data_IF_898353380050
#
_entry.id   IF_898353380050
#
_cell.length_a   1.000
_cell.length_b   1.000
_cell.length_c   1.000
_cell.angle_alpha   90.00
_cell.angle_beta   90.00
_cell.angle_gamma   90.00
#
_symmetry.space_group_name_H-M   'P 1'
#
loop_
_entity.id
_entity.type
_entity.pdbx_description
1 polymer ?
#
# COMPACT_ATOMS: atom_id res chain seq x y z
N UNK A 1 5.78 -2.78 -17.67
CA UNK A 1 7.11 -3.13 -17.89
C UNK A 1 7.56 -3.87 -18.09
N UNK A 2 7.44 -5.29 -17.54
CA UNK A 2 8.39 -6.61 -18.16
C UNK A 2 9.60 -6.99 -17.43
N UNK A 3 10.22 -6.46 -16.01
CA UNK A 3 11.06 -5.96 -15.57
C UNK A 3 11.07 -6.81 -14.21
N UNK A 4 12.43 -7.03 -14.10
CA UNK A 4 12.28 -7.52 -12.16
C UNK A 4 12.46 -6.27 -11.56
N UNK A 5 12.42 -5.70 -10.22
CA UNK A 5 12.49 -5.15 -9.41
C UNK A 5 12.27 -5.67 -8.09
N UNK A 6 13.05 -5.18 -6.69
CA UNK A 6 12.76 -5.43 -5.66
C UNK A 6 12.54 -4.29 -4.79
N UNK A 7 11.37 -4.77 -4.02
CA UNK A 7 11.44 -3.40 -2.68
C UNK A 7 11.96 -3.99 -1.70
N UNK A 8 12.74 -3.62 -1.11
CA UNK A 8 13.69 -4.46 -0.15
C UNK A 8 12.54 -4.35 1.33
N UNK A 9 13.02 -4.92 2.79
CA UNK A 9 12.65 -4.60 3.99
C UNK A 9 12.99 -2.87 3.94
N UNK A 10 12.38 -2.68 4.94
CA UNK A 10 12.33 -1.03 5.31
C UNK A 10 13.45 -0.60 6.44
N UNK A 11 14.12 0.54 5.60
CA UNK A 11 15.48 0.83 5.82
C UNK A 11 16.48 -0.34 5.72
N UNK A 12 16.42 -0.81 4.99
CA UNK A 12 17.48 -1.72 4.69
C UNK A 12 18.54 -1.13 3.65
N UNK A 13 18.13 -0.20 2.83
CA UNK A 13 18.88 0.68 1.96
C UNK A 13 18.74 1.97 2.15
N UNK A 14 19.92 2.91 2.55
CA UNK A 14 19.46 4.22 2.42
C UNK A 14 19.10 4.58 0.89
N UNK A 15 17.96 6.06 2.26
CA UNK A 15 17.20 7.11 1.19
C UNK A 15 17.80 8.51 1.81
N UNK A 16 18.80 8.59 1.76
CA UNK A 16 19.07 9.87 2.35
C UNK A 16 19.50 10.61 1.44
N UNK A 17 18.92 11.53 1.10
CA UNK A 17 18.60 12.68 -0.64
C UNK A 17 17.76 12.09 -1.10
N UNK A 18 16.67 11.40 -0.88
CA UNK A 18 15.87 10.84 -1.57
C UNK A 18 14.96 11.96 -1.76
N UNK A 19 14.19 12.62 -3.08
CA UNK A 19 13.10 13.66 -2.64
C UNK A 19 11.75 12.31 -3.90
N UNK A 20 10.49 12.75 -3.21
CA UNK A 20 9.94 13.55 -1.72
C UNK A 20 10.76 12.49 -0.92
N UNK A 21 11.03 12.96 0.61
CA UNK A 21 10.76 14.58 0.72
C UNK A 21 11.60 15.32 0.35
N UNK A 22 11.01 16.87 0.78
CA UNK A 22 12.00 17.76 0.13
C UNK A 22 12.75 18.05 0.46
N UNK A 23 14.14 18.62 -0.66
CA UNK A 23 15.29 18.86 -0.32
C UNK A 23 16.10 18.90 1.21
N UNK A 24 17.03 18.97 1.22
CA UNK A 24 17.49 18.91 2.62
C UNK A 24 16.37 18.26 3.67
N UNK A 25 15.16 17.40 3.99
CA UNK A 25 14.68 16.84 4.87
C UNK A 25 15.67 15.56 5.73
N UNK A 26 15.63 15.23 6.99
CA UNK A 26 16.64 14.54 7.75
C UNK A 26 15.77 13.25 7.87
N UNK A 27 14.77 13.48 8.02
CA UNK A 27 13.74 12.67 8.68
C UNK A 27 13.38 11.32 7.53
N UNK A 28 13.52 10.18 7.85
CA UNK A 28 13.37 9.22 6.82
C UNK A 28 11.29 8.81 7.06
N UNK A 29 10.72 9.15 5.84
CA UNK A 29 9.28 9.20 6.24
C UNK A 29 9.29 7.13 5.59
N UNK A 30 8.07 7.00 6.78
CA UNK A 30 7.84 5.68 6.96
C UNK A 30 7.40 4.91 5.45
N UNK A 31 6.76 3.84 5.34
CA UNK A 31 6.40 3.31 4.05
C UNK A 31 7.05 3.38 2.52
N UNK A 32 8.10 4.38 2.82
CA UNK A 32 9.57 4.67 1.74
C UNK A 32 10.66 3.90 1.68
N UNK A 33 10.99 3.35 0.71
CA UNK A 33 12.22 2.46 0.31
C UNK A 33 12.86 2.56 -0.73
N UNK A 34 13.99 2.38 -1.45
CA UNK A 34 14.68 2.53 -2.52
C UNK A 34 15.26 1.32 -2.42
N UNK A 35 14.84 0.74 -3.32
CA UNK A 35 15.33 -0.75 -4.57
C UNK A 35 15.86 -0.63 -5.98
N UNK A 36 16.36 -1.71 -6.46
CA UNK A 36 16.54 -1.76 -7.58
C UNK A 36 15.81 -2.20 -8.41
N UNK A 37 15.76 -2.06 -10.08
CA UNK A 37 15.21 -2.45 -11.19
C UNK A 37 16.17 -2.88 -12.04
N UNK A 38 15.99 -4.18 -12.29
CA UNK A 38 17.20 -4.38 -13.55
C UNK A 38 16.32 -5.20 -14.37
N UNK A 39 17.01 -6.34 -15.29
CA UNK A 39 16.24 -7.14 -16.20
C UNK A 39 15.69 -8.71 -15.36
N UNK A 40 16.79 -9.02 -14.86
CA UNK A 40 16.94 -10.37 -14.26
C UNK A 40 16.99 -9.92 -12.40
N UNK A 41 16.35 -11.38 -12.03
CA UNK A 41 16.94 -11.11 -10.39
C UNK A 41 18.43 -10.78 -10.16
N UNK A 42 19.24 -11.61 -10.63
CA UNK A 42 20.51 -11.98 -10.52
C UNK A 42 21.18 -10.40 -10.32
N UNK A 43 21.02 -9.44 -11.33
CA UNK A 43 21.05 -8.10 -10.98
C UNK A 43 20.37 -7.65 -10.28
N UNK A 44 19.42 -7.46 -9.85
CA UNK A 44 18.86 -6.92 -8.93
C UNK A 44 19.22 -7.09 -7.26
N UNK A 45 20.19 -8.94 -6.93
CA UNK A 45 20.47 -9.15 -6.29
C UNK A 45 21.75 -8.16 -6.01
N UNK A 46 22.69 -8.18 -7.51
CA UNK A 46 24.27 -7.39 -7.45
C UNK A 46 23.74 -6.26 -6.99
N UNK A 47 22.92 -5.13 -7.26
CA UNK A 47 22.44 -3.98 -6.75
C UNK A 47 22.38 -3.88 -5.14
N UNK A 48 21.73 -4.89 -5.31
CA UNK A 48 20.99 -4.87 -3.40
C UNK A 48 22.51 -5.31 -2.90
N UNK A 49 23.37 -5.75 -3.23
CA UNK A 49 24.20 -5.85 -2.07
C UNK A 49 25.21 -4.94 -2.01
N UNK A 50 25.38 -4.57 -3.78
CA UNK A 50 26.17 -3.30 -3.28
C UNK A 50 25.50 -1.66 -2.62
N UNK A 51 24.19 -1.44 -2.60
CA UNK A 51 23.36 -0.63 -1.88
C UNK A 51 23.67 -0.86 -0.61
N UNK A 52 22.90 -1.76 0.10
CA UNK A 52 23.46 -1.87 1.24
C UNK A 52 24.92 -2.63 2.34
N UNK A 53 25.92 -2.08 1.22
CA UNK A 53 26.97 -2.64 1.80
C UNK A 53 27.55 -4.26 2.21
N UNK A 54 26.79 -4.91 1.39
CA UNK A 54 27.14 -6.26 1.45
C UNK A 54 28.33 -6.76 0.73
N UNK A 55 28.86 -7.84 1.19
CA UNK A 55 29.99 -8.54 0.41
C UNK A 55 29.01 -9.37 -1.31
N UNK A 56 30.07 -8.86 -2.06
CA UNK A 56 29.41 -8.82 -3.43
C UNK A 56 29.21 -10.34 -4.22
N UNK A 57 28.76 -11.43 -4.23
CA UNK A 57 28.61 -12.78 -4.57
C UNK A 57 28.47 -12.41 -6.29
N UNK A 58 29.14 -12.83 -7.30
CA UNK A 58 28.83 -12.66 -8.94
C UNK A 58 28.56 -14.37 -8.82
N UNK A 59 28.87 -15.25 -8.38
CA UNK A 59 28.89 -16.40 -9.03
C UNK A 59 27.34 -16.54 -8.63
N UNK A 60 26.51 -17.54 -9.64
CA UNK A 60 25.06 -18.35 -9.72
C UNK A 60 24.68 -18.87 -8.43
N UNK A 61 24.14 -18.70 -7.39
CA UNK A 61 24.14 -19.28 -6.44
C UNK A 61 23.19 -20.65 -6.81
N UNK A 62 23.52 -21.93 -6.72
CA UNK A 62 22.52 -23.34 -6.65
C UNK A 62 20.77 -22.72 -5.78
N UNK A 63 20.14 -21.86 -6.62
CA UNK A 63 19.05 -21.73 -5.85
C UNK A 63 18.02 -22.50 -5.72
N UNK A 64 17.70 -23.17 -5.22
CA UNK A 64 16.26 -24.49 -5.46
C UNK A 64 15.34 -24.14 -4.35
N UNK A 65 14.09 -24.50 -5.23
CA UNK A 65 12.90 -23.98 -4.51
C UNK A 65 12.72 -25.51 -3.70
N UNK A 66 13.15 -26.58 -3.40
CA UNK A 66 13.33 -27.74 -3.16
C UNK A 66 13.14 -27.48 -1.91
N UNK A 67 11.70 -27.97 -1.15
CA UNK A 67 11.43 -28.08 0.50
C UNK A 67 10.89 -26.43 0.60
N UNK A 68 11.18 -25.39 0.16
CA UNK A 68 10.45 -24.29 0.23
C UNK A 68 8.94 -24.66 -0.27
N UNK A 69 8.57 -23.67 1.33
CA UNK A 69 6.99 -23.97 1.61
C UNK A 69 6.66 -22.61 1.26
N UNK A 70 5.90 -22.32 -0.43
CA UNK A 70 5.46 -21.22 -1.00
C UNK A 70 3.63 -21.38 -0.70
N UNK A 71 3.81 -20.24 -0.31
CA UNK A 71 1.66 -19.52 -0.34
C UNK A 71 1.42 -18.98 -1.49
N UNK A 72 0.39 -18.74 -1.57
CA UNK A 72 -0.66 -18.50 -2.77
C UNK A 72 -1.46 -17.75 -2.51
N UNK A 73 -2.01 -16.46 -2.55
CA UNK A 73 -3.19 -15.78 -2.70
C UNK A 73 -3.04 -14.61 -3.80
N UNK A 74 -4.00 -14.84 -4.76
CA UNK A 74 -4.40 -14.50 -5.85
C UNK A 74 -5.94 -13.96 -6.03
N UNK A 75 -6.32 -14.30 -4.67
CA UNK A 75 -7.85 -13.64 -4.48
C UNK A 75 -8.15 -13.11 -3.54
N UNK A 76 -8.73 -11.78 -3.22
CA UNK A 76 -9.75 -11.36 -2.49
C UNK A 76 -10.94 -10.87 -2.76
N UNK A 77 -11.66 -10.68 -2.04
CA UNK A 77 -13.37 -9.86 -2.22
C UNK A 77 -12.64 -8.17 -2.64
N UNK A 78 -11.81 -7.82 -1.77
CA UNK A 78 -11.53 -6.10 -1.99
C UNK A 78 -11.00 -5.69 -2.86
N UNK A 79 -9.88 -6.83 -2.98
CA UNK A 79 -9.07 -6.63 -4.25
C UNK A 79 -9.17 -7.13 -5.72
N UNK A 80 -9.28 -6.45 -6.66
CA UNK A 80 -10.17 -6.47 -7.80
C UNK A 80 -8.70 -7.06 -8.94
N UNK A 81 -8.62 -7.66 -9.20
CA UNK A 81 -7.54 -8.49 -10.46
C UNK A 81 -8.05 -8.72 -11.45
N UNK A 82 -7.85 -8.97 -12.68
CA UNK A 82 -7.92 -9.32 -13.91
C UNK A 82 -7.49 -10.54 -14.04
N UNK A 83 -8.36 -12.02 -14.76
CA UNK A 83 -8.38 -12.94 -15.17
C UNK A 83 -6.74 -13.13 -15.83
N UNK A 84 -5.87 -11.90 -16.59
CA UNK A 84 -4.48 -12.57 -16.83
C UNK A 84 -3.64 -11.91 -15.84
N UNK A 85 -3.71 -11.00 -14.62
CA UNK A 85 -3.18 -11.25 -13.50
C UNK A 85 -3.13 -12.57 -12.37
N UNK A 86 -4.33 -13.12 -12.57
CA UNK A 86 -4.48 -14.07 -11.63
C UNK A 86 -4.29 -15.19 -12.86
N UNK A 87 -4.20 -15.32 -13.76
CA UNK A 87 -3.23 -16.84 -14.40
C UNK A 87 -1.61 -16.37 -14.41
N UNK A 88 -1.29 -15.10 -14.55
CA UNK A 88 0.00 -14.89 -14.12
C UNK A 88 0.42 -15.84 -12.99
N UNK A 89 -0.20 -15.20 -12.18
CA UNK A 89 0.10 -16.31 -10.22
C UNK A 89 0.00 -17.68 -10.33
N UNK A 90 -0.79 -18.19 -11.10
CA UNK A 90 -0.81 -19.42 -11.33
C UNK A 90 0.20 -20.01 -11.80
N UNK A 91 0.41 -19.36 -13.26
CA UNK A 91 1.95 -20.03 -13.85
C UNK A 91 3.08 -20.14 -13.06
N UNK A 92 3.22 -18.74 -12.04
CA UNK A 92 4.50 -18.20 -11.54
C UNK A 92 3.94 -19.98 -10.29
N UNK A 93 2.90 -20.24 -9.77
CA UNK A 93 2.76 -21.34 -9.02
C UNK A 93 3.09 -22.77 -9.36
N UNK A 94 2.64 -23.06 -10.50
CA UNK A 94 3.07 -24.07 -10.98
C UNK A 94 4.65 -24.19 -11.35
N UNK A 95 4.85 -23.35 -12.25
CA UNK A 95 6.88 -23.02 -12.19
C UNK A 95 7.40 -23.52 -10.26
N UNK A 96 6.91 -22.99 -9.62
CA UNK A 96 7.42 -23.09 -8.57
C UNK A 96 7.52 -24.87 -8.19
N UNK A 97 5.99 -25.40 -8.09
CA UNK A 97 5.81 -26.54 -7.89
C UNK A 97 6.80 -27.47 -8.62
N UNK A 98 7.25 -27.37 -9.96
CA UNK A 98 7.90 -27.86 -11.09
C UNK A 98 9.24 -27.96 -10.24
N UNK A 99 9.56 -26.96 -9.89
CA UNK A 99 10.80 -26.73 -9.63
C UNK A 99 11.09 -27.14 -8.18
N UNK A 100 10.27 -27.72 -7.26
CA UNK A 100 10.11 -28.48 -6.21
C UNK A 100 9.66 -27.81 -4.85
N UNK A 101 9.19 -26.73 -5.04
CA UNK A 101 8.33 -26.22 -3.81
C UNK A 101 6.74 -26.59 -3.74
N UNK A 102 6.86 -26.59 -1.75
CA UNK A 102 5.59 -26.75 -1.86
C UNK A 102 4.87 -25.77 -1.45
N UNK A 103 3.76 -25.87 -2.71
CA UNK A 103 2.90 -25.01 -3.11
C UNK A 103 1.05 -25.00 -2.42
N UNK A 104 1.36 -24.42 -1.73
CA UNK A 104 -0.48 -24.55 -1.71
C UNK A 104 -1.38 -22.66 -1.60
N UNK A 105 -2.37 -22.74 -1.34
CA UNK A 105 -3.06 -21.18 -1.04
C UNK A 105 -3.08 -21.09 0.19
N UNK A 106 -2.41 -20.43 0.14
CA UNK A 106 -2.06 -20.09 1.73
C UNK A 106 -2.29 -18.32 1.77
N UNK A 107 -3.67 -18.00 2.42
CA UNK A 107 -4.20 -16.06 2.61
C UNK A 107 -3.55 -16.30 4.41
N UNK A 108 -2.35 -15.06 4.41
CA UNK A 108 -2.65 -14.72 5.79
C UNK A 108 -3.47 -14.18 6.13
N UNK A 109 -4.19 -14.10 7.61
CA UNK A 109 -5.08 -14.02 8.26
C UNK A 109 -5.50 -12.73 8.29
N UNK A 110 -5.83 -11.87 7.04
CA UNK A 110 -6.11 -10.52 7.14
C UNK A 110 -7.06 -10.07 6.22
N UNK A 111 -8.06 -9.07 6.73
CA UNK A 111 -9.22 -8.68 5.60
C UNK A 111 -8.87 -7.79 4.95
N UNK A 112 -8.76 -7.61 3.58
CA UNK A 112 -8.52 -7.21 2.64
C UNK A 112 -8.83 -5.54 2.31
N UNK A 113 -10.05 -5.49 2.37
CA UNK A 113 -10.54 -3.42 3.39
C UNK A 113 -10.00 -3.59 4.35
N UNK A 114 -9.36 -3.84 4.74
CA UNK A 114 -8.58 -3.72 6.52
C UNK A 114 -7.30 -3.50 6.16
N UNK A 115 -6.85 -3.85 5.64
CA UNK A 115 -5.35 -3.85 4.86
C UNK A 115 -5.14 -2.38 3.99
N UNK A 116 -6.15 -2.55 2.94
CA UNK A 116 -6.04 -1.12 2.12
C UNK A 116 -6.15 0.01 2.92
N UNK A 117 -7.10 -0.29 3.69
CA UNK A 117 -7.80 1.45 5.01
C UNK A 117 -6.38 1.37 5.97
N UNK A 118 -5.70 0.35 6.31
CA UNK A 118 -4.53 0.24 7.05
C UNK A 118 -3.92 1.40 6.20
N UNK A 119 -3.58 0.56 5.27
CA UNK A 119 -2.53 1.13 4.26
C UNK A 119 -2.50 2.67 4.00
N UNK A 120 -3.97 3.01 3.35
CA UNK A 120 -3.99 4.68 2.89
C UNK A 120 -4.44 5.93 4.56
N UNK A 121 -4.84 4.99 5.90
CA UNK A 121 -4.19 5.56 6.98
C UNK A 121 -2.80 5.79 7.24
N UNK A 122 -2.17 5.09 6.71
CA UNK A 122 -0.38 5.29 6.80
C UNK A 122 0.38 6.23 5.67
N UNK A 123 -0.29 5.74 4.84
CA UNK A 123 0.46 6.79 3.78
C UNK A 123 -0.18 7.68 3.11
N UNK A 124 -1.87 8.38 3.19
CA UNK A 124 -2.09 9.87 3.10
C UNK A 124 -1.90 10.82 4.17
N UNK A 125 -1.55 11.24 5.48
CA UNK A 125 -0.60 11.49 5.82
C UNK A 125 0.60 12.24 5.40
N UNK A 126 2.05 11.02 4.82
CA UNK A 126 3.11 11.24 4.64
C UNK A 126 2.46 11.88 3.19
N UNK A 127 1.84 11.67 2.30
CA UNK A 127 1.58 12.66 0.67
C UNK A 127 1.23 14.10 1.10
N UNK A 128 0.14 14.33 2.38
CA UNK A 128 -0.61 15.66 2.55
C UNK A 128 0.42 16.61 3.07
N UNK A 129 2.25 15.77 3.42
CA UNK A 129 3.01 17.05 3.94
C UNK A 129 3.39 17.96 2.71
N UNK A 130 3.28 16.96 1.49
CA UNK A 130 4.04 18.01 0.11
C UNK A 130 2.55 18.65 -0.54
N UNK A 131 1.42 18.69 0.01
CA UNK A 131 0.63 19.32 -0.29
C UNK A 131 0.63 20.83 0.29
N UNK A 132 -0.27 21.76 -1.32
CA UNK A 132 0.13 23.11 -1.31
C UNK A 132 -1.16 23.90 0.33
N UNK A 133 -0.09 24.46 1.10
CA UNK A 133 -0.52 25.19 2.63
C UNK A 133 -2.28 25.33 2.59
N UNK A 134 -2.62 26.17 1.38
CA UNK A 134 -3.99 26.19 1.95
C UNK A 134 -4.75 25.06 1.25
N UNK A 135 -4.86 24.05 0.83
CA UNK A 135 -5.42 22.63 0.56
C UNK A 135 -5.35 21.91 1.87
N UNK A 136 -4.19 21.88 2.17
CA UNK A 136 -4.00 20.92 3.63
C UNK A 136 -4.70 21.83 4.93
N UNK A 137 -4.80 23.32 5.07
CA UNK A 137 -5.47 23.97 6.16
C UNK A 137 -6.86 23.79 6.02
N UNK A 138 -7.45 23.48 4.72
CA UNK A 138 -8.77 23.28 4.26
C UNK A 138 -9.60 21.52 4.64
N UNK A 139 -8.20 21.01 5.18
CA UNK A 139 -8.67 19.41 5.19
C UNK A 139 -8.47 19.29 6.39
N UNK A 140 -7.73 20.33 7.19
CA UNK A 140 -7.35 19.94 8.83
C UNK A 140 -8.60 21.08 9.20
N UNK A 141 -8.72 21.96 8.74
CA UNK A 141 -10.61 22.64 9.60
C UNK A 141 -11.55 21.77 8.75
N UNK A 142 -11.50 21.23 7.64
CA UNK A 142 -12.93 20.25 7.87
C UNK A 142 -12.77 18.61 8.36
N UNK A 143 -11.91 18.59 9.10
CA UNK A 143 -11.43 17.23 9.83
C UNK A 143 -13.19 16.55 10.51
N UNK A 144 -13.74 17.49 11.18
CA UNK A 144 -15.03 17.02 11.64
C UNK A 144 -15.57 16.41 10.82
N UNK A 145 -16.01 17.22 9.79
CA UNK A 145 -17.00 16.35 8.65
C UNK A 145 -16.50 15.11 8.10
N UNK A 146 -15.42 15.75 7.51
CA UNK A 146 -14.65 14.24 6.82
C UNK A 146 -14.74 13.07 7.85
N UNK A 147 -14.51 13.46 9.11
CA UNK A 147 -14.82 12.25 10.06
C UNK A 147 -16.24 11.29 10.10
N UNK A 148 -17.27 12.31 9.83
CA UNK A 148 -18.79 11.77 9.94
C UNK A 148 -19.02 11.35 7.97
N UNK A 149 -18.35 11.71 7.69
CA UNK A 149 -18.34 10.63 6.01
C UNK A 149 -17.57 9.88 5.46
N UNK A 150 -16.99 9.75 6.63
CA UNK A 150 -15.43 8.23 6.48
C UNK A 150 -15.83 7.22 6.86
N UNK A 151 -17.47 6.77 6.15
CA UNK A 151 -17.84 5.52 6.19
C UNK A 151 -18.03 5.15 4.73
N UNK A 152 -18.07 3.70 5.57
CA UNK A 152 -18.01 2.79 3.78
C UNK A 152 -16.31 2.21 3.19
N UNK A 153 -16.41 2.45 1.82
CA UNK A 153 -15.45 2.33 1.10
C UNK A 153 -14.22 2.79 1.25
N UNK A 154 -13.12 2.17 1.36
CA UNK A 154 -11.73 2.53 1.51
C UNK A 154 -11.04 3.89 0.73
N UNK A 155 -11.63 3.58 -1.03
CA UNK A 155 -11.27 4.83 -1.88
C UNK A 155 -12.08 6.36 -1.72
N UNK A 156 -12.86 6.42 -0.50
CA UNK A 156 -13.85 7.22 -0.57
C UNK A 156 -13.47 9.11 -0.53
N UNK A 157 -13.87 9.74 -0.85
CA UNK A 157 -13.84 10.86 -0.08
C UNK A 157 -13.57 11.16 1.42
N UNK A 158 -14.29 11.04 1.57
CA UNK A 158 -14.27 10.90 3.21
C UNK A 158 -13.08 10.73 4.22
N UNK A 159 -12.83 9.46 3.46
CA UNK A 159 -11.28 8.66 4.11
C UNK A 159 -10.38 9.26 3.66
N UNK A 160 -10.48 9.62 2.10
CA UNK A 160 -9.34 10.34 1.41
C UNK A 160 -9.34 11.87 2.45
N UNK A 161 -10.10 12.86 2.66
CA UNK A 161 -10.02 13.74 3.27
C UNK A 161 -9.68 13.71 4.84
N UNK A 162 -10.39 12.91 5.92
CA UNK A 162 -10.05 12.69 7.05
C UNK A 162 -8.49 12.26 7.11
N UNK A 163 -8.05 11.11 6.34
CA UNK A 163 -6.21 10.45 6.76
C UNK A 163 -5.69 11.97 6.02
N UNK A 164 -5.93 12.21 5.16
CA UNK A 164 -4.46 13.39 4.65
C UNK A 164 -4.87 14.73 5.85
N UNK A 165 -5.58 14.44 6.68
CA UNK A 165 -5.65 15.97 7.65
C UNK A 165 -5.81 14.50 9.12
N UNK A 166 -4.75 13.48 9.23
CA UNK A 166 -4.65 12.48 9.98
C UNK A 166 -3.92 13.69 11.27
N UNK A 167 -4.29 13.74 12.14
CA UNK A 167 -3.19 13.39 13.55
C UNK A 167 -2.19 12.45 13.90
N UNK A 168 -1.04 13.03 14.78
CA UNK A 168 -0.05 12.04 15.01
C UNK A 168 -0.91 11.10 16.03
N UNK A 169 -1.79 11.35 16.72
CA UNK A 169 -2.24 10.28 17.23
C UNK A 169 -3.76 9.41 16.41
N UNK A 170 -3.54 9.30 15.46
CA UNK A 170 -4.36 8.69 14.48
C UNK A 170 -3.22 7.91 13.87
N UNK A 171 -2.07 8.23 13.61
CA UNK A 171 -1.09 7.63 13.45
C UNK A 171 -0.36 6.92 13.98
N UNK A 172 -0.59 6.67 15.62
CA UNK A 172 0.35 5.82 16.69
C UNK A 172 -1.15 4.89 16.50
N UNK A 173 -2.35 4.99 16.33
CA UNK A 173 -3.30 4.07 16.09
C UNK A 173 -2.89 3.25 15.39
N UNK A 174 -2.74 3.81 14.13
CA UNK A 174 -1.88 2.90 12.83
C UNK A 174 -1.43 2.39 12.90
N UNK A 175 -0.28 2.84 13.90
CA UNK A 175 0.67 2.12 13.53
C UNK A 175 0.60 0.55 14.59
N UNK A 176 -0.21 0.70 15.76
CA UNK A 176 -0.51 -0.39 16.70
C UNK A 176 -1.43 -1.11 15.98
N UNK A 177 -2.34 -1.04 15.20
CA UNK A 177 -2.99 -1.85 14.17
C UNK A 177 -1.99 -2.49 13.18
N UNK A 178 -0.67 -1.57 12.46
CA UNK A 178 0.19 -2.42 11.36
C UNK A 178 1.15 -2.95 12.60
N UNK A 179 1.33 -2.93 13.85
CA UNK A 179 2.34 -3.39 14.52
C UNK A 179 1.65 -4.95 15.38
N UNK A 180 0.27 -5.26 14.93
CA UNK A 180 -0.33 -6.52 15.23
C UNK A 180 -0.37 -6.97 14.00
N UNK A 181 -0.34 -6.45 12.96
CA UNK A 181 -0.76 -7.06 11.41
C UNK A 181 1.20 -7.76 11.03
N UNK A 182 1.91 -7.15 11.67
CA UNK A 182 3.57 -7.44 11.92
C UNK A 182 3.56 -8.70 12.43
N UNK A 183 2.89 -8.61 13.49
CA UNK A 183 3.04 -10.16 14.63
C UNK A 183 1.97 -11.25 13.50
N UNK A 184 1.10 -10.95 13.24
CA UNK A 184 0.08 -12.21 11.74
C UNK A 184 1.35 -12.68 10.74
N UNK A 185 1.98 -11.67 10.16
CA UNK A 185 2.37 -11.77 9.23
C UNK A 185 4.25 -12.57 9.46
N UNK A 186 4.56 -12.27 11.01
CA UNK A 186 5.68 -13.24 11.12
C UNK A 186 5.05 -14.74 11.79
N UNK A 187 3.85 -14.84 12.30
CA UNK A 187 3.45 -15.86 12.61
C UNK A 187 3.18 -17.32 11.18
N UNK A 188 2.76 -16.07 10.09
CA UNK A 188 2.38 -16.37 8.75
C UNK A 188 4.04 -17.02 8.86
N UNK A 189 4.95 -16.56 8.14
CA UNK A 189 6.28 -16.70 7.75
C UNK A 189 7.17 -17.88 8.70
N UNK A 190 6.81 -17.84 10.05
CA UNK A 190 6.96 -19.41 10.46
C UNK A 190 6.58 -20.44 10.08
N UNK A 191 5.78 -20.24 9.09
CA UNK A 191 5.82 -21.60 8.70
C UNK A 191 5.58 -21.69 6.79
N UNK A 192 5.38 -19.86 6.24
CA UNK A 192 5.94 -20.04 4.91
C UNK A 192 7.05 -19.86 4.49
N UNK A 193 7.83 -19.74 3.91
CA UNK A 193 9.14 -19.18 3.31
C UNK A 193 8.92 -17.65 2.22
N UNK A 194 7.98 -17.85 1.53
CA UNK A 194 7.43 -16.76 0.41
C UNK A 194 5.47 -17.04 0.75
N UNK A 195 5.19 -15.53 0.38
CA UNK A 195 3.81 -15.65 -0.79
C UNK A 195 4.18 -14.86 -1.83
N UNK A 196 3.19 -16.01 -3.17
CA UNK A 196 3.00 -15.27 -4.23
C UNK A 196 1.85 -14.65 -4.46
N UNK A 197 1.73 -13.54 -5.14
CA UNK A 197 0.76 -12.39 -4.92
C UNK A 197 0.48 -11.74 -6.42
N UNK A 198 -0.34 -11.40 -6.99
CA UNK A 198 -0.91 -10.26 -7.90
C UNK A 198 0.49 -9.16 -7.82
N UNK A 199 0.89 -8.48 -8.55
CA UNK A 199 1.32 -6.88 -7.87
C UNK A 199 0.34 -6.07 -8.37
N UNK A 200 -0.66 -6.06 -9.59
CA UNK A 200 -1.49 -5.41 -10.04
C UNK A 200 -2.38 -5.74 -10.31
N UNK A 201 -4.08 -5.29 -10.07
CA UNK A 201 -5.22 -5.30 -10.71
C UNK A 201 -5.31 -5.55 -11.80
N UNK A 202 -4.44 -4.95 -12.57
CA UNK A 202 -4.52 -5.33 -14.68
C UNK A 202 -3.04 -5.53 -15.00
N UNK A 203 -3.03 -5.78 -16.49
CA UNK A 203 -1.61 -5.50 -16.71
C UNK A 203 -1.71 -4.11 -17.21
N UNK A 204 -0.83 -3.69 -18.37
CA UNK A 204 -1.02 -2.31 -18.47
C UNK A 204 -1.70 -1.74 -19.47
N UNK A 205 -2.40 -0.83 -19.47
CA UNK A 205 -3.69 -0.02 -19.62
C UNK A 205 -3.73 0.94 -20.51
N UNK A 206 -4.88 1.68 -21.61
CA UNK A 206 -5.05 3.07 -21.46
C UNK A 206 -5.20 4.42 -20.53
N UNK A 207 -4.16 5.35 -20.69
CA UNK A 207 -4.15 6.29 -19.88
C UNK A 207 -5.43 6.88 -19.66
N UNK A 208 -6.04 6.92 -17.96
CA UNK A 208 -7.15 7.67 -17.73
C UNK A 208 -6.94 9.05 -17.78
N UNK A 209 -7.51 10.03 -18.74
CA UNK A 209 -7.33 11.39 -17.66
C UNK A 209 -8.34 12.04 -16.84
N UNK A 210 -8.92 11.33 -17.22
CA UNK A 210 -10.70 11.69 -16.45
C UNK A 210 -10.83 11.53 -15.22
N UNK A 211 -11.42 12.46 -14.33
CA UNK A 211 -11.19 12.53 -12.67
C UNK A 211 -10.11 12.77 -11.89
N UNK A 212 -10.69 12.98 -10.47
CA UNK A 212 -9.31 13.30 -9.51
C UNK A 212 -8.89 12.01 -9.01
N UNK A 213 -8.43 12.29 -7.61
CA UNK A 213 -7.56 11.17 -6.70
C UNK A 213 -8.64 10.57 -6.03
N UNK A 214 -10.06 10.20 -6.13
CA UNK A 214 -11.02 10.10 -5.64
C UNK A 214 -12.05 9.38 -6.73
N UNK A 215 -12.25 10.14 -7.49
CA UNK A 215 -13.36 10.15 -8.36
C UNK A 215 -13.00 9.18 -9.70
N UNK A 216 -11.55 9.42 -10.22
CA UNK A 216 -10.97 8.21 -11.47
C UNK A 216 -11.01 7.10 -11.26
N UNK A 217 -11.49 6.50 -12.30
CA UNK A 217 -12.05 4.72 -12.35
C UNK A 217 -11.08 4.32 -13.47
N UNK A 218 -10.33 3.47 -13.12
CA UNK A 218 -10.21 1.90 -14.10
C UNK A 218 -10.93 1.12 -14.74
N UNK A 219 -10.65 -0.06 -15.74
CA UNK A 219 -11.74 -0.99 -15.49
C UNK A 219 -10.64 -2.43 -15.25
N UNK A 220 -11.34 -3.20 -14.57
CA UNK A 220 -10.78 -4.55 -14.70
C UNK A 220 -11.49 -5.80 -15.04
N UNK A 221 -11.72 -6.52 -16.30
CA UNK A 221 -12.25 -7.48 -16.93
C UNK A 221 -13.61 -6.68 -16.84
N UNK A 222 -13.47 -5.49 -17.61
CA UNK A 222 -14.96 -4.87 -18.18
C UNK A 222 -15.56 -4.28 -16.90
N UNK A 223 -15.19 -4.29 -15.63
CA UNK A 223 -15.85 -3.84 -14.75
C UNK A 223 -15.11 -2.42 -13.97
N UNK A 224 -15.57 -1.45 -13.50
CA UNK A 224 -14.91 0.02 -13.51
C UNK A 224 -14.53 -0.82 -11.41
N UNK A 225 -13.33 0.46 -11.29
CA UNK A 225 -12.55 -0.22 -9.89
C UNK A 225 -11.53 1.25 -9.93
N UNK A 226 -11.62 1.47 -8.78
CA UNK A 226 -11.06 2.95 -8.23
C UNK A 226 -9.58 3.08 -8.91
N UNK A 227 -9.29 3.86 -8.94
CA UNK A 227 -7.52 4.10 -9.91
C UNK A 227 -6.23 3.94 -9.21
N UNK A 228 -7.10 4.14 -7.52
CA UNK A 228 -6.39 3.95 -6.88
C UNK A 228 -5.96 2.34 -6.26
N UNK A 229 -6.31 1.12 -7.15
CA UNK A 229 -6.63 -0.43 -6.38
C UNK A 229 -5.66 -0.76 -6.82
N UNK A 230 -4.28 -0.12 -7.47
CA UNK A 230 -2.62 -0.40 -7.30
C UNK A 230 -2.41 -0.79 -6.04
N UNK A 231 -2.70 0.23 -4.93
CA UNK A 231 -2.29 0.00 -3.93
C UNK A 231 -2.64 -1.36 -3.10
N UNK A 232 -3.87 -1.89 -3.42
CA UNK A 232 -4.45 -2.98 -2.82
C UNK A 232 -2.88 -4.45 -2.81
N UNK A 233 -2.71 -4.95 -3.90
CA UNK A 233 -1.86 -5.86 -3.75
C UNK A 233 -0.27 -5.88 -3.87
N UNK A 234 0.52 -4.04 -3.08
CA UNK A 234 1.66 -3.95 -2.81
C UNK A 234 1.43 -3.72 -1.33
N UNK A 235 -0.09 -3.45 -0.36
CA UNK A 235 -0.26 -2.65 0.80
C UNK A 235 0.08 -4.05 1.77
N UNK A 236 0.28 -5.11 1.72
CA UNK A 236 0.39 -6.18 2.71
C UNK A 236 2.36 -5.86 3.00
N UNK A 237 3.22 -5.76 1.50
CA UNK A 237 4.78 -5.61 1.58
C UNK A 237 4.82 -4.20 2.01
N UNK A 238 4.36 -3.59 1.86
CA UNK A 238 4.44 -1.87 2.32
C UNK A 238 4.51 -1.68 4.03
N UNK A 239 2.66 -1.93 4.07
CA UNK A 239 2.16 -1.54 5.93
C UNK A 239 3.18 -2.62 7.04
N UNK A 240 3.67 -3.76 6.23
CA UNK A 240 4.71 -5.04 7.25
C UNK A 240 6.32 -4.60 7.01
N UNK A 241 6.31 -3.78 6.40
CA UNK A 241 7.72 -3.44 5.99
C UNK A 241 8.94 -4.65 5.46
N UNK A 242 8.08 -5.63 4.97
CA UNK A 242 8.03 -7.13 4.23
C UNK A 242 9.16 -6.69 2.99
N UNK A 243 10.32 -7.35 2.72
CA UNK A 243 10.91 -7.61 1.60
C UNK A 243 9.92 -8.43 0.51
N UNK A 244 9.98 -7.53 -0.89
CA UNK A 244 9.37 -8.31 -2.27
C UNK A 244 9.79 -8.27 -3.52
N UNK A 245 10.45 -9.00 -4.33
CA UNK A 245 10.52 -9.05 -5.64
C UNK A 245 9.29 -9.27 -6.55
N UNK A 246 9.39 -8.34 -7.48
CA UNK A 246 8.63 -8.83 -8.47
C UNK A 246 9.71 -9.18 -9.31
N UNK A 247 9.03 -10.39 -10.24
CA UNK A 247 9.77 -11.21 -11.77
C UNK A 247 8.20 -11.00 -12.33
N UNK A 248 9.22 -10.54 -14.33
CA UNK A 248 7.92 -10.86 -15.55
C UNK A 248 7.71 -12.57 -15.05
N UNK A 249 6.46 -12.68 -15.79
CA UNK A 249 5.65 -13.83 -16.15
C UNK A 249 5.95 -14.12 -17.90
N UNK A 250 6.47 -15.02 -18.31
CA UNK A 250 6.29 -15.77 -19.72
C UNK A 250 4.64 -15.29 -19.75
N UNK A 251 4.67 -14.51 -21.20
CA UNK A 251 3.52 -13.80 -21.99
C UNK A 251 3.34 -14.49 -23.18
N UNK A 252 2.20 -14.75 -23.52
CA UNK A 252 1.85 -15.35 -25.45
C UNK A 252 2.19 -13.87 -26.23
N UNK A 253 2.41 -13.94 -27.89
CA UNK A 253 2.69 -12.91 -28.39
C UNK A 253 1.52 -12.12 -28.06
N UNK A 254 1.88 -10.91 -28.52
CA UNK A 254 0.95 -9.86 -28.21
C UNK A 254 0.14 -9.22 -26.85
N UNK A 255 0.80 -10.18 -26.16
CA UNK A 255 0.10 -9.88 -24.56
C UNK A 255 1.38 -8.43 -24.13
N UNK A 256 0.12 -8.11 -22.85
CA UNK A 256 1.44 -7.08 -22.30
C UNK A 256 2.14 -7.32 -21.21
N UNK A 257 3.33 -7.33 -20.71
CA UNK A 257 3.81 -8.01 -19.70
C UNK A 257 2.98 -7.45 -18.61
N UNK A 258 2.65 -9.10 -17.76
CA UNK A 258 2.32 -9.19 -16.58
C UNK A 258 3.62 -9.64 -15.68
N UNK A 259 3.73 -9.07 -14.22
CA UNK A 259 4.55 -9.47 -13.22
C UNK A 259 3.67 -10.35 -11.91
N UNK A 260 4.37 -11.34 -11.01
CA UNK A 260 4.22 -11.72 -9.74
C UNK A 260 4.94 -11.40 -8.89
N UNK A 261 4.31 -10.53 -7.82
CA UNK A 261 4.73 -10.33 -6.54
C UNK A 261 5.20 -11.47 -5.40
N UNK A 262 6.71 -11.85 -4.95
CA UNK A 262 6.89 -12.88 -4.06
C UNK A 262 7.28 -11.92 -2.62
N UNK A 263 6.94 -11.79 -1.90
CA UNK A 263 7.11 -11.29 -0.34
C UNK A 263 7.41 -12.80 0.25
N UNK A 264 8.37 -12.15 1.32
CA UNK A 264 8.66 -13.04 2.52
C UNK A 264 9.10 -12.22 3.67
N UNK A 265 9.30 -12.51 4.53
CA UNK A 265 9.94 -12.49 6.24
C UNK A 265 10.58 -10.92 5.97
N UNK A 266 10.38 -10.15 7.05
CA UNK A 266 11.15 -8.99 7.23
C UNK A 266 12.59 -9.22 7.71
N UNK A 267 13.94 -8.49 6.88
CA UNK A 267 14.81 -8.96 7.03
C UNK A 267 15.15 -9.96 6.00
N UNK A 268 14.65 -10.70 5.43
CA UNK A 268 14.43 -11.98 4.51
C UNK A 268 14.74 -11.70 3.07
N UNK A 269 15.51 -11.08 2.95
CA UNK A 269 15.78 -9.94 1.35
C UNK A 269 16.33 -10.35 0.28
N UNK A 270 17.43 -11.32 1.04
CA UNK A 270 18.41 -12.24 -0.04
C UNK A 270 17.68 -13.57 0.12
N UNK A 271 17.22 -14.06 1.18
CA UNK A 271 16.50 -15.40 0.33
C UNK A 271 14.62 -15.13 -0.42
N UNK A 272 14.13 -14.02 -0.03
CA UNK A 272 12.95 -13.87 -1.11
C UNK A 272 13.95 -13.92 -2.97
N UNK A 273 15.05 -13.00 -2.56
CA UNK A 273 15.93 -12.97 -3.94
C UNK A 273 16.39 -14.47 -4.12
N UNK A 274 16.79 -15.15 -3.88
CA UNK A 274 17.01 -16.53 -3.96
C UNK A 274 15.93 -17.01 -4.33
N UNK A 275 14.46 -17.03 -3.73
CA UNK A 275 13.12 -17.65 -4.22
C UNK A 275 12.53 -16.71 -5.35
N UNK A 276 12.85 -15.99 -5.76
CA UNK A 276 12.62 -15.15 -6.66
C UNK A 276 13.64 -15.71 -8.14
N UNK A 277 14.70 -15.48 -8.02
CA UNK A 277 15.61 -16.24 -9.12
C UNK A 277 15.65 -17.49 -9.65
N UNK A 278 15.44 -18.76 -8.70
CA UNK A 278 14.91 -20.01 -8.80
C UNK A 278 13.71 -20.18 -9.48
N UNK A 279 12.60 -19.10 -9.49
CA UNK A 279 11.87 -19.31 -9.83
C UNK A 279 11.48 -18.48 -11.26
N UNK A 280 12.46 -16.73 -11.39
CA UNK A 280 12.71 -16.61 -12.83
C UNK A 280 13.58 -17.39 -13.84
N UNK A 281 14.54 -18.40 -13.12
CA UNK A 281 15.51 -19.25 -13.91
C UNK A 281 14.00 -20.48 -14.69
N UNK A 282 13.43 -21.13 -13.55
CA UNK A 282 12.21 -21.88 -14.34
C UNK A 282 11.60 -21.48 -15.11
N UNK A 283 10.93 -20.39 -15.20
CA UNK A 283 10.15 -19.32 -16.11
C UNK A 283 10.81 -18.67 -17.39
N UNK A 284 12.15 -18.67 -17.66
CA UNK A 284 13.01 -17.90 -18.46
C UNK A 284 13.12 -16.18 -18.45
N UNK A 285 12.73 -16.21 -17.66
CA UNK A 285 12.95 -14.59 -16.87
C UNK A 285 12.32 -13.48 -18.18
N UNK A 286 13.38 -12.72 -18.56
CA UNK A 286 13.02 -11.64 -19.25
C UNK A 286 12.64 -11.49 -20.69
N UNK A 287 11.88 -11.04 -21.12
CA UNK A 287 11.58 -11.17 -22.41
C UNK A 287 11.55 -9.90 -23.21
N UNK A 288 12.95 -9.22 -24.53
CA UNK A 288 12.52 -7.85 -24.47
C UNK A 288 11.67 -7.69 -25.38
N UNK A 289 11.20 -6.43 -25.74
CA UNK A 289 9.76 -6.11 -26.46
C UNK A 289 10.22 -6.10 -27.83
N UNK A 290 9.61 -6.60 -28.43
CA UNK A 290 9.94 -6.48 -29.99
C UNK A 290 10.18 -5.07 -30.77
N UNK A 291 11.24 -5.13 -31.62
CA UNK A 291 11.81 -4.14 -32.07
C UNK A 291 10.92 -2.70 -32.87
N UNK A 292 9.35 -4.07 -33.35
CA UNK A 292 8.61 -2.83 -33.91
C UNK A 292 7.90 -2.34 -32.66
N UNK A 293 7.69 -2.66 -31.57
CA UNK A 293 6.59 -1.98 -30.38
C UNK A 293 7.68 -1.08 -29.81
N UNK A 294 9.51 -1.10 -29.80
CA UNK A 294 9.96 -0.24 -29.51
C UNK A 294 10.02 1.11 -30.28
N UNK A 295 10.08 0.81 -31.82
CA UNK A 295 10.47 1.74 -32.44
C UNK A 295 9.16 2.26 -32.98
N UNK A 296 7.84 1.70 -32.39
CA UNK A 296 6.39 2.54 -33.11
C UNK A 296 6.45 3.92 -32.67
N UNK A 297 5.80 4.88 -33.42
CA UNK A 297 5.50 5.80 -32.93
C UNK A 297 4.73 5.75 -31.80
N UNK A 298 4.92 7.06 -31.20
CA UNK A 298 3.74 6.81 -29.67
C UNK A 298 2.55 7.69 -30.20
N UNK A 299 1.58 7.01 -30.27
CA UNK A 299 -0.16 7.19 -30.62
C UNK A 299 -0.11 8.72 -30.22
N UNK A 300 -0.80 9.58 -31.24
CA UNK A 300 -0.54 10.56 -30.99
C UNK A 300 -2.01 11.18 -29.35
N UNK A 301 -1.05 11.50 -28.83
CA UNK A 301 -1.97 12.18 -27.30
C UNK A 301 -4.05 12.19 -27.29
N UNK A 302 -4.49 11.60 -27.95
CA UNK A 302 -5.90 11.31 -27.91
C UNK A 302 -6.15 12.97 -26.83
N UNK A 303 -6.31 13.71 -27.21
CA UNK A 303 -6.80 15.00 -26.66
C UNK A 303 -8.12 14.78 -26.11
N UNK A 304 -7.81 14.32 -24.74
CA UNK A 304 -9.50 13.87 -23.93
C UNK A 304 -10.49 15.25 -23.94
N UNK A 305 -11.55 15.42 -24.48
CA UNK A 305 -12.29 16.94 -24.68
C UNK A 305 -11.85 17.19 -23.05
N UNK A 306 -11.52 18.26 -22.82
CA UNK A 306 -11.29 19.04 -21.46
C UNK A 306 -12.94 19.09 -21.04
N UNK A 307 -13.24 17.87 -19.58
CA UNK A 307 -14.11 18.06 -18.98
C UNK A 307 -14.11 19.63 -18.43
N UNK A 308 -15.04 20.16 -18.96
CA UNK A 308 -15.66 21.52 -18.82
C UNK A 308 -16.28 21.35 -17.30
N UNK A 309 -15.27 21.33 -16.25
CA UNK A 309 -15.62 21.29 -14.42
C UNK A 309 -17.22 22.28 -14.74
N UNK A 310 -18.02 22.07 -14.21
CA UNK A 310 -19.70 22.66 -14.04
C UNK A 310 -19.31 23.38 -13.33
N UNK A 311 -18.85 24.79 -13.20
CA UNK A 311 -18.83 25.37 -12.13
C UNK A 311 -19.65 24.98 -11.06
N UNK A 312 -19.21 24.95 -9.65
CA UNK A 312 -20.05 24.53 -8.49
C UNK A 312 -20.85 25.57 -8.74
N UNK A 313 -22.32 25.00 -8.39
CA UNK A 313 -23.36 25.64 -8.00
C UNK A 313 -23.33 26.86 -7.10
N UNK A 314 -23.61 27.66 -7.46
CA UNK A 314 -23.41 28.72 -6.36
C UNK A 314 -24.53 28.30 -5.35
N UNK A 315 -24.04 28.98 -4.13
CA UNK A 315 -24.60 28.45 -3.21
C UNK A 315 -26.28 29.34 -3.19
N UNK A 316 -27.02 28.45 -3.09
CA UNK A 316 -28.56 28.99 -3.14
C UNK A 316 -28.70 29.85 -1.82
N UNK A 317 -29.35 31.26 -2.05
CA UNK A 317 -29.49 32.04 -0.78
C UNK A 317 -30.72 31.42 0.30
N UNK A 318 -29.83 31.44 1.60
CA UNK A 318 -30.58 31.04 2.42
C UNK A 318 -32.06 32.15 2.76
N UNK A 319 -32.89 31.24 2.43
CA UNK A 319 -34.21 32.33 2.79
C UNK A 319 -34.61 32.28 4.68
N UNK A 320 -34.62 33.26 5.10
CA UNK A 320 -34.46 33.25 6.54
C UNK A 320 -35.65 32.74 6.97
N UNK A 321 -35.06 31.58 8.22
CA UNK A 321 -35.87 30.73 9.05
C UNK A 321 -36.92 31.37 9.62
N UNK A 322 -38.44 32.05 9.40
CA UNK A 322 -39.17 32.65 10.40
C UNK A 322 -39.34 31.63 11.46
N UNK A 323 -38.54 32.64 12.51
CA UNK A 323 -38.34 31.83 14.14
C UNK A 323 -40.02 31.77 14.51
N UNK A 324 -40.38 30.20 14.63
CA UNK A 324 -41.78 30.17 15.65
C UNK A 324 -40.95 30.73 16.85
N UNK A 325 -42.18 31.17 17.73
CA UNK A 325 -42.10 31.77 19.23
C UNK A 325 -41.80 30.34 19.98
N UNK A 326 -40.90 30.09 20.72
CA UNK A 326 -40.50 29.35 21.80
C UNK A 326 -40.92 29.63 22.87
N UNK A 327 -41.96 28.72 23.31
CA UNK A 327 -42.85 29.22 24.68
C UNK A 327 -41.48 28.83 25.81
N UNK A 328 -41.59 29.74 27.59
CA UNK A 328 -40.62 29.56 28.04
C UNK A 328 -40.74 28.40 28.76
N UNK A 329 -39.57 27.52 29.06
CA UNK A 329 -39.63 26.92 29.61
C UNK A 329 -39.69 27.01 31.43
N UNK A 330 -40.34 26.44 31.87
CA UNK A 330 -40.35 26.30 34.19
C UNK A 330 -39.15 25.95 34.19
N UNK A 331 -38.50 27.08 35.23
CA UNK A 331 -36.67 27.02 35.56
C UNK A 331 -37.51 26.22 36.73
N UNK A 332 -36.35 24.98 36.61
CA UNK A 332 -36.07 23.93 37.59
C UNK A 332 -34.99 24.04 37.95
N UNK A 333 -35.34 24.98 39.32
CA UNK A 333 -34.07 25.22 40.66
C UNK A 333 -32.99 23.75 40.60
N UNK A 334 -32.03 24.16 40.90
CA UNK A 334 -30.80 23.03 40.91
C UNK A 334 -30.61 22.64 42.76
N UNK A 335 -30.71 21.44 42.29
CA UNK A 335 -30.31 20.40 43.45
C UNK A 335 -29.18 20.59 44.23
N UNK A 336 -28.39 21.07 45.63
CA UNK A 336 -27.44 20.95 46.34
C UNK A 336 -26.57 19.55 45.97
N UNK A 337 -25.25 19.99 45.72
CA UNK A 337 -24.48 18.89 45.30
C UNK A 337 -24.10 18.13 46.78
N UNK A 338 -23.21 16.55 46.82
CA UNK A 338 -23.32 15.91 47.98
C UNK A 338 -21.31 16.53 48.62
N UNK A 339 -21.57 16.93 49.80
CA UNK A 339 -20.30 17.36 50.11
C UNK A 339 -18.98 16.12 50.03
N UNK A 340 -18.38 15.82 48.82
CA UNK A 340 -17.12 15.46 49.04
C UNK A 340 -15.90 15.61 50.01
N UNK A 341 -15.55 14.44 50.97
CA UNK A 341 -14.71 14.37 51.94
C UNK A 341 -12.84 14.38 51.86
N UNK A 342 -12.44 15.42 51.42
CA UNK A 342 -10.90 15.04 51.29
C UNK A 342 -10.30 13.84 52.32
N UNK A 343 -9.35 13.35 51.64
CA UNK A 343 -8.30 12.14 52.36
C UNK A 343 -7.65 12.96 53.43
N UNK A 344 -7.65 12.32 54.38
CA UNK A 344 -6.55 13.15 55.72
C UNK A 344 -5.13 12.65 55.18
N UNK A 345 -4.24 13.67 55.69
CA UNK A 345 -3.20 13.79 54.97
C UNK A 345 -2.33 12.53 56.06
N UNK A 346 -1.49 12.07 55.22
CA UNK A 346 -0.28 11.12 55.52
C UNK A 346 0.80 11.82 56.48
N UNK A 347 0.80 10.38 57.63
CA UNK A 347 2.44 11.42 58.38
C UNK A 347 3.32 10.90 58.15
N UNK A 348 4.22 11.52 57.97
CA UNK A 348 5.98 11.13 57.73
C UNK A 348 6.63 9.66 58.83
N UNK A 349 6.48 9.14 57.95
CA UNK A 349 7.66 7.63 58.35
C UNK A 349 8.84 8.14 59.29
N UNK A 350 8.70 8.20 60.43
CA UNK A 350 9.57 7.73 61.67
C UNK A 350 10.61 6.86 61.12
N UNK A 351 11.40 7.04 61.13
CA UNK A 351 12.69 5.75 60.51
C UNK A 351 13.59 5.55 61.99
N UNK A 352 13.59 4.50 62.59
CA UNK A 352 14.24 4.11 63.94
C UNK A 352 15.04 2.76 63.39
N UNK A 353 16.51 2.13 63.75
CA UNK A 353 17.08 1.23 63.24
C UNK A 353 16.94 -0.09 64.03
#
# INVERSE_FOLDING_TARGET
>A
CGVAALKPTFGRTPIMGHVPPAPGSLAVRDLNVAGPMARDVADLRLMFQVLTDQPVTVQPRKTSLKARRIGVWAEDKAFAVSSECNEAVQTAAQAAAEAGAQVLVAKPEVDGNALIDLYLQLLLPILATDMPAPLLKALEAGRPIAKLMARGEPFSRGKWALYSAATHHDWLKADETRRRLKRTMSEFFSRWHAIITPVAPTAAFEHVESGDAVTRLMTVDGKPAPYHMFHAWIALATVCHLPSVVIPVPRRKGELPCGVQIIGPEGGDLDVLAIAEALEAQMGGFQRPPETVLLAPLPARMKGKPVKAKPAPKPKPVKPVKEKPVKPAKVVKPKPAPKVKLPKPVKPARGRR
#
